data_IF_535728993269
#
_entry.id   IF_535728993269
#
_cell.length_a   1.000
_cell.length_b   1.000
_cell.length_c   1.000
_cell.angle_alpha   90.00
_cell.angle_beta   90.00
_cell.angle_gamma   90.00
#
_symmetry.space_group_name_H-M   'P 1'
#
loop_
_entity.id
_entity.type
_entity.pdbx_description
1 polymer ?
#
# COMPACT_ATOMS: atom_id res chain seq x y z
N UNK A 1 17.51 -2.84 -11.92
CA UNK A 1 18.06 -1.47 -12.84
C UNK A 1 16.90 -0.33 -12.81
N UNK A 2 17.33 1.34 -12.01
CA UNK A 2 16.35 2.32 -11.72
C UNK A 2 15.60 1.94 -13.36
N UNK A 3 14.52 2.12 -13.63
CA UNK A 3 14.23 2.72 -14.86
C UNK A 3 14.52 4.11 -15.64
N UNK A 4 14.24 3.96 -16.64
CA UNK A 4 15.49 5.66 -17.30
C UNK A 4 14.73 6.50 -17.07
N UNK A 5 13.61 6.72 -16.61
CA UNK A 5 12.94 8.37 -16.06
C UNK A 5 13.61 8.56 -15.33
N UNK A 6 13.91 7.39 -14.06
CA UNK A 6 14.20 7.57 -12.58
C UNK A 6 15.84 8.58 -13.21
N UNK A 7 16.59 8.21 -13.66
CA UNK A 7 18.09 8.85 -14.52
C UNK A 7 17.94 10.12 -14.69
N UNK A 8 16.25 10.53 -15.26
CA UNK A 8 16.63 11.81 -15.67
C UNK A 8 15.86 12.78 -14.40
N UNK A 9 15.15 12.50 -13.53
CA UNK A 9 14.47 13.14 -12.48
C UNK A 9 16.04 14.26 -12.01
N UNK A 10 15.71 14.96 -11.43
CA UNK A 10 16.36 15.96 -10.92
C UNK A 10 15.96 17.14 -9.88
N UNK A 11 16.19 17.34 -9.15
CA UNK A 11 15.99 18.15 -7.82
C UNK A 11 15.47 17.75 -6.79
N UNK A 12 14.95 16.11 -6.96
CA UNK A 12 14.15 15.21 -5.79
C UNK A 12 14.37 16.06 -4.38
N UNK A 13 12.87 16.37 -3.92
CA UNK A 13 13.02 16.60 -2.64
C UNK A 13 11.77 16.16 -1.86
N UNK A 14 12.30 15.29 -0.75
CA UNK A 14 10.49 14.99 0.05
C UNK A 14 10.26 15.38 1.13
N UNK A 15 8.88 15.97 1.31
CA UNK A 15 8.69 17.07 2.44
C UNK A 15 7.31 16.19 2.77
N UNK A 16 6.73 17.14 3.72
CA UNK A 16 5.61 16.84 4.51
C UNK A 16 4.36 17.12 3.63
N UNK A 17 3.19 16.27 3.45
CA UNK A 17 2.33 15.78 2.39
C UNK A 17 1.51 17.08 3.10
N UNK A 18 1.29 17.83 2.20
CA UNK A 18 0.54 19.65 2.53
C UNK A 18 -0.05 20.07 0.99
N UNK A 19 0.82 19.67 -0.26
CA UNK A 19 0.24 20.20 -1.63
C UNK A 19 -1.54 19.48 -1.68
N UNK A 20 -2.15 20.67 -2.26
CA UNK A 20 -3.34 21.69 -2.10
C UNK A 20 -3.84 19.91 -3.13
N UNK A 21 -3.41 19.92 -4.89
CA UNK A 21 -3.96 19.01 -5.64
C UNK A 21 -3.48 17.31 -5.19
N UNK A 22 -2.65 17.43 -4.07
CA UNK A 22 -2.46 15.86 -3.94
C UNK A 22 -3.28 15.58 -2.64
N UNK A 23 -3.65 16.26 -1.42
CA UNK A 23 -4.81 16.28 -0.54
C UNK A 23 -6.35 16.27 -1.09
N UNK A 24 -6.28 17.06 -2.55
CA UNK A 24 -7.79 16.94 -3.05
C UNK A 24 -7.55 15.59 -3.40
N UNK A 25 -6.60 15.20 -4.59
CA UNK A 25 -6.58 14.01 -5.25
C UNK A 25 -7.06 12.57 -3.73
N UNK A 26 -6.14 12.69 -2.77
CA UNK A 26 -6.21 11.74 -1.46
C UNK A 26 -8.18 11.64 -0.98
N UNK A 27 -8.67 13.11 -0.68
CA UNK A 27 -10.00 13.33 -0.84
C UNK A 27 -10.98 12.43 -2.11
N UNK A 28 -10.58 12.36 -3.25
CA UNK A 28 -10.79 11.88 -4.37
C UNK A 28 -11.21 10.48 -4.35
N UNK A 29 -10.41 10.17 -3.75
CA UNK A 29 -10.05 8.77 -3.37
C UNK A 29 -10.65 8.18 -2.26
N UNK A 30 -11.63 9.01 -1.67
CA UNK A 30 -12.20 8.93 -0.33
C UNK A 30 -11.40 8.25 1.22
N UNK A 31 -10.20 8.69 0.56
CA UNK A 31 -8.91 8.29 1.93
C UNK A 31 -9.04 9.63 2.62
N UNK A 32 -8.49 9.53 4.34
CA UNK A 32 -8.90 10.13 5.63
C UNK A 32 -7.18 10.68 5.19
N UNK A 33 -7.55 12.77 4.74
CA UNK A 33 -6.42 12.97 4.89
C UNK A 33 -4.70 13.48 6.12
N UNK A 34 -5.63 13.50 6.84
CA UNK A 34 -4.89 12.93 8.05
C UNK A 34 -4.02 11.68 8.13
N UNK A 35 -4.77 10.38 7.76
CA UNK A 35 -4.44 9.61 7.42
C UNK A 35 -3.34 9.14 6.74
N UNK A 36 -3.28 10.11 5.16
CA UNK A 36 -2.73 10.11 4.44
C UNK A 36 -1.53 10.90 4.57
N UNK A 37 -1.27 11.80 5.44
CA UNK A 37 -0.19 12.63 6.14
C UNK A 37 0.40 12.03 7.20
N UNK A 38 -0.05 11.07 7.75
CA UNK A 38 0.54 9.76 8.87
C UNK A 38 1.68 9.25 8.36
N UNK A 39 1.26 9.00 6.77
CA UNK A 39 1.91 7.20 6.56
C UNK A 39 2.44 7.92 4.78
N UNK A 40 2.41 9.14 4.32
CA UNK A 40 2.73 9.67 3.09
C UNK A 40 3.42 11.16 3.48
N UNK A 41 4.62 11.11 2.22
CA UNK A 41 5.23 12.36 1.97
C UNK A 41 4.77 13.16 0.89
N UNK A 42 4.92 13.95 0.36
CA UNK A 42 5.33 14.63 -1.24
C UNK A 42 6.23 14.65 -1.54
N UNK A 43 6.86 14.07 -2.78
CA UNK A 43 7.90 14.26 -3.69
C UNK A 43 7.76 15.77 -4.74
N UNK A 44 8.99 16.35 -4.38
CA UNK A 44 8.94 17.31 -5.89
C UNK A 44 10.32 16.80 -6.70
N UNK A 45 10.09 16.81 -8.13
CA UNK A 45 11.37 16.24 -9.01
C UNK A 45 11.20 17.46 -10.08
N UNK A 46 12.03 17.75 -10.73
CA UNK A 46 12.16 17.93 -12.49
C UNK A 46 12.79 16.77 -13.26
N UNK A 47 11.48 16.95 -14.72
CA UNK A 47 11.79 16.60 -15.25
C UNK A 47 11.44 16.64 -16.62
N UNK A 48 12.71 17.05 -17.76
CA UNK A 48 12.22 17.51 -18.84
C UNK A 48 12.60 18.86 -18.65
N UNK A 49 13.15 19.93 -17.68
CA UNK A 49 12.54 20.83 -17.25
C UNK A 49 11.41 21.52 -16.65
N UNK A 50 10.01 20.59 -16.67
CA UNK A 50 9.13 20.55 -16.08
C UNK A 50 9.17 19.75 -14.53
N UNK A 51 8.63 20.94 -13.48
CA UNK A 51 8.47 20.50 -12.09
C UNK A 51 7.36 19.50 -12.13
N UNK A 52 7.49 18.39 -11.67
CA UNK A 52 6.43 17.31 -11.05
C UNK A 52 6.58 17.35 -9.93
N UNK A 53 5.41 16.52 -8.84
CA UNK A 53 4.61 16.16 -7.77
C UNK A 53 4.04 15.15 -7.34
N UNK A 54 4.55 14.28 -6.29
CA UNK A 54 3.62 13.24 -6.23
C UNK A 54 3.07 12.39 -4.88
N UNK A 55 2.59 11.87 -4.35
CA UNK A 55 1.99 11.66 -3.27
C UNK A 55 3.75 10.57 -3.20
N UNK A 56 4.30 10.39 -2.06
CA UNK A 56 5.70 9.48 -2.00
C UNK A 56 5.30 8.34 -0.73
N UNK A 57 4.96 7.24 -0.60
CA UNK A 57 4.72 5.90 0.46
C UNK A 57 6.84 5.48 0.21
N UNK A 58 6.65 5.19 1.96
CA UNK A 58 8.08 5.19 1.83
C UNK A 58 8.58 3.20 1.57
N UNK A 59 9.63 2.84 1.12
CA UNK A 59 10.09 1.62 1.23
C UNK A 59 10.72 1.25 2.05
N UNK A 60 11.42 -0.28 2.16
CA UNK A 60 12.67 -0.90 3.20
C UNK A 60 13.44 -0.25 2.84
N UNK A 61 13.86 0.11 1.42
CA UNK A 61 15.11 -0.03 0.69
C UNK A 61 15.26 1.88 0.36
N UNK A 62 14.42 2.42 1.48
CA UNK A 62 14.87 3.77 1.55
C UNK A 62 14.09 4.57 -0.29
N UNK A 63 13.67 3.89 -0.65
CA UNK A 63 12.88 4.47 -2.11
C UNK A 63 11.43 4.51 -1.86
N UNK A 64 10.71 5.47 -2.69
CA UNK A 64 9.52 5.33 -2.46
C UNK A 64 8.59 4.96 -3.67
N UNK A 65 7.29 4.79 -3.51
CA UNK A 65 6.32 4.54 -3.83
C UNK A 65 5.70 5.89 -4.50
N UNK A 66 5.41 6.03 -6.16
CA UNK A 66 4.70 7.40 -6.27
C UNK A 66 3.57 7.16 -6.41
N UNK A 67 2.18 8.31 -6.17
CA UNK A 67 1.21 8.39 -7.04
C UNK A 67 0.54 9.68 -6.94
N UNK A 68 0.32 10.05 -8.54
CA UNK A 68 -0.71 11.36 -8.62
C UNK A 68 -1.91 10.75 -9.44
N UNK A 69 -2.65 11.67 -10.01
CA UNK A 69 -3.65 11.14 -10.64
C UNK A 69 -3.46 11.12 -12.18
N UNK A 70 -2.36 11.23 -12.51
CA UNK A 70 -1.76 10.88 -13.94
C UNK A 70 -0.73 9.93 -14.03
N UNK A 71 0.09 9.63 -12.67
CA UNK A 71 1.36 8.70 -12.78
C UNK A 71 1.01 8.13 -11.68
N UNK A 72 1.61 6.62 -12.09
CA UNK A 72 2.23 5.84 -10.92
C UNK A 72 3.48 5.11 -10.81
N UNK A 73 4.31 5.39 -10.43
CA UNK A 73 5.92 4.75 -10.40
C UNK A 73 6.91 4.85 -8.99
N UNK A 74 7.79 4.68 -8.70
CA UNK A 74 8.52 4.32 -7.68
C UNK A 74 9.96 5.40 -8.54
N UNK A 75 10.49 5.89 -7.25
CA UNK A 75 12.04 6.77 -7.63
C UNK A 75 13.22 5.70 -6.13
N UNK A 76 14.20 5.26 -6.77
CA UNK A 76 15.06 4.70 -5.68
C UNK A 76 14.22 3.02 -6.14
N UNK A 77 15.29 2.13 -5.06
CA UNK A 77 15.09 1.05 -4.87
C UNK A 77 13.75 0.71 -4.78
N UNK A 78 13.23 -0.45 -6.10
CA UNK A 78 11.59 -0.88 -5.90
C UNK A 78 12.06 -1.79 -4.79
N UNK A 79 10.81 -1.92 -3.59
CA UNK A 79 10.64 -2.88 -2.22
C UNK A 79 9.39 -2.69 -2.05
N UNK A 80 9.24 -3.32 -0.59
CA UNK A 80 7.76 -3.76 0.08
C UNK A 80 7.97 -2.57 1.11
N UNK A 81 7.32 -2.43 1.47
CA UNK A 81 6.71 -1.07 2.78
C UNK A 81 6.35 -2.20 3.89
N UNK A 82 7.12 -1.83 4.73
CA UNK A 82 6.32 -2.30 6.41
C UNK A 82 6.24 -1.29 7.08
N UNK A 83 4.84 -1.54 7.57
CA UNK A 83 4.31 -0.57 8.68
C UNK A 83 4.30 -1.24 9.92
N UNK A 84 5.12 -1.02 11.24
CA UNK A 84 4.50 -1.50 12.37
C UNK A 84 3.93 -1.05 13.10
N UNK A 85 2.56 -2.11 13.64
CA UNK A 85 1.50 -1.11 14.25
C UNK A 85 1.87 -0.26 16.10
N UNK A 86 2.87 -0.96 16.45
CA UNK A 86 4.05 -0.43 17.59
C UNK A 86 5.48 -0.39 17.47
N UNK A 87 6.62 0.62 17.22
CA UNK A 87 7.79 0.40 16.83
C UNK A 87 8.81 -0.36 17.84
N UNK A 88 8.95 -1.32 17.14
CA UNK A 88 10.28 -2.27 17.71
C UNK A 88 9.43 -3.54 18.10
N UNK A 89 7.81 -3.41 18.18
CA UNK A 89 7.53 -4.84 18.77
C UNK A 89 6.18 -5.34 17.62
N UNK A 90 6.65 -6.58 17.22
CA UNK A 90 6.21 -7.09 16.15
C UNK A 90 4.98 -7.55 16.92
N UNK A 91 3.75 -7.60 16.27
CA UNK A 91 2.27 -8.35 15.95
C UNK A 91 1.91 -9.66 15.50
N UNK A 92 1.56 -10.36 16.16
CA UNK A 92 1.29 -11.51 16.00
C UNK A 92 0.23 -11.88 14.15
N UNK A 93 -0.27 -10.94 13.94
CA UNK A 93 -1.13 -10.59 13.33
C UNK A 93 -0.73 -9.63 12.04
N UNK A 94 -0.68 -10.08 10.37
CA UNK A 94 0.27 -9.01 9.59
C UNK A 94 -0.86 -8.74 8.62
N UNK A 95 -1.33 -7.97 8.12
CA UNK A 95 -2.17 -7.03 6.83
C UNK A 95 -1.12 -7.32 5.72
N UNK A 96 -1.64 -7.93 4.13
CA UNK A 96 -0.82 -7.49 3.21
C UNK A 96 -1.67 -7.36 2.74
N UNK A 97 -1.38 -5.97 1.54
CA UNK A 97 -1.84 -4.89 0.46
C UNK A 97 -0.65 -4.94 -0.81
N UNK A 98 -1.53 -5.12 -1.77
CA UNK A 98 -1.09 -5.09 -3.32
C UNK A 98 -0.43 -3.27 -3.58
N UNK A 99 -1.23 -2.48 -2.78
CA UNK A 99 -0.74 -0.65 -3.43
C UNK A 99 -0.99 -0.55 -1.75
N UNK A 100 -0.11 1.10 -1.75
CA UNK A 100 -0.40 1.87 -0.81
C UNK A 100 -1.74 2.29 -0.65
N UNK A 101 -2.67 2.55 -1.84
CA UNK A 101 -3.80 3.28 -1.85
C UNK A 101 -4.73 1.82 -0.99
N UNK A 102 -4.29 1.00 -1.47
CA UNK A 102 -5.50 0.00 -0.19
C UNK A 102 -5.13 -0.06 1.14
N UNK A 103 -3.88 -0.18 1.54
CA UNK A 103 -3.30 0.38 2.77
C UNK A 103 -4.04 1.61 3.52
N UNK A 104 -3.54 2.61 2.95
CA UNK A 104 -4.54 3.99 3.33
C UNK A 104 -6.15 3.83 3.46
N UNK A 105 -6.37 2.79 2.42
CA UNK A 105 -8.08 2.89 2.76
C UNK A 105 -8.37 2.02 3.67
N UNK A 106 -8.06 0.95 3.92
CA UNK A 106 -7.74 0.00 5.07
C UNK A 106 -7.98 0.88 6.35
N UNK A 107 -6.71 1.96 6.35
CA UNK A 107 -6.44 2.59 7.63
C UNK A 107 -7.60 3.88 8.00
N UNK A 108 -8.31 4.28 6.77
CA UNK A 108 -9.38 4.95 6.54
C UNK A 108 -10.92 4.75 7.06
N UNK A 109 -10.70 3.21 6.50
CA UNK A 109 -12.34 2.41 7.35
C UNK A 109 -12.10 1.70 8.75
N UNK A 110 -10.36 1.85 9.24
CA UNK A 110 -10.24 1.50 10.95
C UNK A 110 -10.62 2.36 11.53
N UNK A 111 -10.10 3.41 10.71
CA UNK A 111 -10.53 4.98 11.82
C UNK A 111 -11.95 5.05 12.07
N UNK A 112 -12.64 4.70 11.17
CA UNK A 112 -14.18 4.80 11.33
C UNK A 112 -15.05 3.73 11.51
N UNK A 113 -13.81 2.83 12.40
CA UNK A 113 -14.76 1.94 12.70
C UNK A 113 -15.49 0.71 12.02
N UNK A 114 -14.82 0.16 11.09
CA UNK A 114 -15.48 -0.55 10.04
C UNK A 114 -15.40 -2.01 10.07
N UNK A 115 -15.77 -2.71 11.17
CA UNK A 115 -15.86 -4.06 11.30
C UNK A 115 -15.95 -4.71 10.84
N UNK A 116 -16.28 -4.59 9.68
CA UNK A 116 -17.15 -6.23 8.57
C UNK A 116 -15.57 -5.94 8.00
N UNK A 117 -14.79 -4.78 7.20
CA UNK A 117 -14.21 -5.60 6.02
C UNK A 117 -12.31 -4.87 6.89
N UNK A 118 -12.46 -4.23 7.96
CA UNK A 118 -11.10 -4.67 8.84
C UNK A 118 -11.52 -5.53 9.72
N UNK A 119 -10.02 -6.27 10.35
CA UNK A 119 -10.07 -7.15 11.44
C UNK A 119 -10.15 -6.40 12.60
N UNK A 120 -10.27 -6.75 13.59
CA UNK A 120 -10.13 -5.96 15.43
C UNK A 120 -8.98 -6.18 16.15
N UNK A 121 -7.97 -7.15 15.40
CA UNK A 121 -6.71 -7.63 15.95
C UNK A 121 -5.43 -6.77 15.49
N UNK A 122 -4.67 -6.03 16.37
CA UNK A 122 -3.73 -5.55 16.45
C UNK A 122 -2.85 -5.97 14.64
N UNK A 123 -2.26 -5.55 14.34
CA UNK A 123 -1.69 -6.03 12.87
C UNK A 123 -0.25 -5.06 12.60
N UNK A 124 0.83 -5.80 11.96
CA UNK A 124 1.45 -5.03 11.00
C UNK A 124 1.01 -5.16 10.00
N UNK A 125 1.38 -4.04 9.04
CA UNK A 125 0.83 -4.18 7.50
C UNK A 125 2.16 -4.40 6.55
N UNK A 126 1.97 -5.04 5.67
CA UNK A 126 3.38 -4.96 4.45
C UNK A 126 2.35 -4.55 3.26
N UNK A 127 2.88 -3.39 2.43
CA UNK A 127 2.47 -3.14 0.97
C UNK A 127 3.46 -3.81 0.23
N UNK A 128 2.97 -4.83 -0.52
CA UNK A 128 4.08 -5.38 -1.74
C UNK A 128 4.59 -4.17 -2.89
N UNK A 129 3.79 -2.96 -2.76
CA UNK A 129 3.96 -2.21 -4.04
C UNK A 129 3.66 -2.81 -5.52
N UNK A 130 4.61 -4.35 -5.75
CA UNK A 130 4.01 -4.51 -6.75
C UNK A 130 4.09 -6.37 -6.95
N UNK A 131 3.32 -6.81 -7.82
CA UNK A 131 3.28 -8.54 -7.73
C UNK A 131 4.70 -9.03 -7.71
N UNK A 132 6.35 -8.25 -8.33
CA UNK A 132 7.17 -8.89 -8.33
C UNK A 132 8.08 -9.06 -7.41
N UNK A 133 7.21 -8.33 -6.01
CA UNK A 133 8.09 -8.33 -4.63
C UNK A 133 7.68 -9.68 -3.76
N UNK A 134 6.69 -10.10 -4.43
CA UNK A 134 6.37 -11.66 -3.56
C UNK A 134 7.39 -12.54 -2.95
N UNK A 135 8.43 -12.41 -3.33
CA UNK A 135 9.31 -13.33 -3.15
C UNK A 135 9.93 -12.85 -1.78
N UNK A 136 10.13 -11.25 -1.41
CA UNK A 136 10.25 -10.80 -0.57
C UNK A 136 9.58 -10.80 0.14
N UNK A 137 8.47 -10.22 -0.02
CA UNK A 137 7.17 -10.01 1.06
C UNK A 137 7.28 -12.18 1.85
N UNK A 138 7.17 -13.44 1.17
CA UNK A 138 7.08 -14.18 1.08
C UNK A 138 8.35 -14.32 2.70
N UNK A 139 9.44 -14.01 2.61
CA UNK A 139 10.61 -14.05 3.67
C UNK A 139 9.95 -13.20 5.22
N UNK A 140 9.53 -11.96 4.35
CA UNK A 140 9.19 -11.62 6.04
C UNK A 140 7.71 -11.86 6.62
N UNK A 141 6.93 -13.01 5.73
CA UNK A 141 5.62 -13.12 6.28
C UNK A 141 6.00 -14.53 7.11
N UNK A 142 6.76 -14.98 7.04
CA UNK A 142 7.16 -16.28 8.10
C UNK A 142 7.32 -16.07 9.61
N UNK A 143 7.46 -14.68 9.81
CA UNK A 143 7.57 -14.33 11.48
C UNK A 143 6.60 -14.51 11.94
N UNK A 144 4.98 -14.10 11.12
CA UNK A 144 3.62 -14.11 11.67
C UNK A 144 3.05 -14.99 11.82
N UNK A 145 2.12 -14.62 12.89
CA UNK A 145 1.20 -15.99 13.17
C UNK A 145 0.00 -16.31 12.23
N UNK A 146 -0.34 -14.67 11.71
CA UNK A 146 -1.92 -14.83 11.32
C UNK A 146 -1.48 -13.92 9.96
N UNK A 147 -1.88 -14.76 8.99
CA UNK A 147 -1.58 -13.33 7.53
C UNK A 147 -3.11 -13.13 6.88
N UNK A 148 -3.45 -11.76 7.15
CA UNK A 148 -4.53 -11.15 6.26
C UNK A 148 -4.20 -10.77 4.40
N UNK A 149 -4.61 -11.47 4.02
CA UNK A 149 -4.61 -10.86 2.71
C UNK A 149 -5.86 -10.14 1.94
N UNK A 150 -5.39 -8.78 2.05
CA UNK A 150 -6.61 -7.89 1.10
C UNK A 150 -5.99 -7.16 -0.03
N UNK A 151 -6.03 -7.83 -0.65
CA UNK A 151 -5.46 -8.03 -2.53
C UNK A 151 -6.83 -7.44 -3.42
N UNK A 152 -6.17 -7.76 -4.21
CA UNK A 152 -7.74 -7.13 -5.37
C UNK A 152 -8.06 -8.42 -5.74
N UNK A 153 -9.17 -8.09 -6.13
CA UNK A 153 -10.27 -9.07 -6.71
C UNK A 153 -10.13 -9.86 -7.73
N UNK A 154 -8.86 -10.01 -8.56
CA UNK A 154 -8.58 -10.21 -9.74
C UNK A 154 -8.14 -12.07 -9.65
N UNK A 155 -7.18 -11.88 -10.72
CA UNK A 155 -6.11 -13.52 -10.68
C UNK A 155 -5.22 -13.10 -10.31
N UNK A 156 -4.53 -11.61 -10.21
CA UNK A 156 -2.93 -11.81 -9.75
C UNK A 156 -3.31 -12.09 -8.19
N UNK A 157 -4.34 -11.60 -7.89
CA UNK A 157 -4.38 -11.09 -6.27
C UNK A 157 -4.95 -12.47 -5.42
N UNK A 158 -5.87 -13.57 -6.20
CA UNK A 158 -6.19 -15.15 -6.25
C UNK A 158 -4.69 -15.74 -5.99
N UNK A 159 -4.02 -15.62 -7.23
CA UNK A 159 -2.92 -16.28 -7.02
C UNK A 159 -1.71 -16.22 -6.10
N UNK A 160 -1.76 -14.84 -5.51
CA UNK A 160 -0.90 -14.07 -4.86
C UNK A 160 -1.32 -14.79 -3.38
N UNK A 161 -2.97 -14.59 -2.88
CA UNK A 161 -3.33 -15.60 -1.45
C UNK A 161 -2.82 -16.96 -1.98
N UNK A 162 -3.42 -18.17 -3.10
CA UNK A 162 -2.92 -19.43 -2.90
C UNK A 162 -1.33 -19.93 -3.61
N UNK A 163 -0.35 -18.67 -3.46
CA UNK A 163 1.13 -18.85 -3.14
C UNK A 163 1.10 -18.68 -1.61
N UNK A 164 0.58 -17.82 -1.25
CA UNK A 164 1.07 -17.56 0.56
C UNK A 164 0.48 -18.57 1.18
N UNK A 165 -0.82 -19.21 0.90
CA UNK A 165 -1.61 -20.21 1.42
C UNK A 165 -0.99 -21.34 1.44
N UNK A 166 -0.27 -21.82 -0.19
CA UNK A 166 0.44 -22.84 -0.16
C UNK A 166 2.01 -23.24 0.86
N UNK A 167 2.57 -21.84 1.12
CA UNK A 167 3.41 -21.89 1.65
C UNK A 167 3.59 -21.63 3.54
N UNK A 168 2.51 -20.80 3.80
CA UNK A 168 2.22 -20.89 4.74
C UNK A 168 0.90 -21.64 6.05
N UNK A 169 0.21 -22.17 4.71
CA UNK A 169 -1.05 -22.93 5.69
C UNK A 169 -2.30 -22.22 5.22
N UNK A 170 -3.38 -22.95 5.30
CA UNK A 170 -4.51 -22.15 4.76
C UNK A 170 -4.91 -21.93 6.12
N UNK A 171 -4.65 -22.55 7.80
CA UNK A 171 -5.38 -22.18 8.87
C UNK A 171 -4.27 -21.05 9.32
N UNK A 172 -3.42 -20.33 8.58
CA UNK A 172 -2.46 -19.34 8.98
C UNK A 172 -3.08 -17.93 7.95
N UNK A 173 -3.39 -18.61 6.42
CA UNK A 173 -3.64 -17.64 5.48
C UNK A 173 -5.11 -17.33 5.47
N UNK A 174 -5.57 -15.73 5.75
CA UNK A 174 -6.74 -15.77 5.36
C UNK A 174 -6.95 -14.54 4.20
N UNK A 175 -7.63 -14.93 3.21
CA UNK A 175 -8.12 -14.37 2.27
C UNK A 175 -9.47 -13.10 2.76
N UNK A 176 -8.93 -11.91 2.51
CA UNK A 176 -9.67 -11.36 3.49
C UNK A 176 -10.52 -10.48 2.47
N UNK A 177 -9.96 -10.24 1.01
CA UNK A 177 -10.60 -10.22 -0.23
C UNK A 177 -11.97 -9.71 -0.49
N UNK A 178 -12.55 -11.44 0.17
CA UNK A 178 -14.25 -11.71 0.32
C UNK A 178 -15.50 -10.68 0.73
N UNK A 179 -14.26 -9.66 1.86
CA UNK A 179 -15.37 -8.81 2.85
C UNK A 179 -15.74 -7.75 1.67
N UNK A 180 -14.74 -7.68 0.95
CA UNK A 180 -15.34 -6.39 -0.39
C UNK A 180 -15.25 -7.15 -1.73
N UNK A 181 -15.84 -7.96 -1.82
CA UNK A 181 -16.35 -9.47 -3.20
C UNK A 181 -17.02 -8.80 -4.62
N UNK A 182 -17.94 -7.82 -3.89
CA UNK A 182 -18.74 -6.66 -4.56
C UNK A 182 -17.65 -5.96 -5.78
N UNK A 183 -16.25 -5.67 -5.22
CA UNK A 183 -15.51 -4.56 -5.70
C UNK A 183 -14.19 -5.28 -6.29
N UNK A 184 -13.68 -4.53 -6.77
CA UNK A 184 -11.72 -4.91 -7.36
C UNK A 184 -11.21 -4.97 -6.17
N UNK A 185 -10.77 -3.18 -5.96
CA UNK A 185 -10.16 -3.69 -4.94
C UNK A 185 -10.93 -2.56 -3.21
N UNK A 186 -9.67 -3.02 -2.73
CA UNK A 186 -10.10 -1.58 -1.09
C UNK A 186 -9.98 -0.78 -1.24
N UNK A 187 -10.02 -0.14 -2.20
CA UNK A 187 -10.27 1.44 -2.60
C UNK A 187 -11.15 1.85 -2.77
N UNK A 188 -11.84 1.21 -3.73
CA UNK A 188 -12.56 1.22 -4.97
C UNK A 188 -14.32 0.62 -3.68
N UNK A 189 -13.94 0.04 -2.56
CA UNK A 189 -14.58 -0.38 -1.78
C UNK A 189 -14.95 0.72 -0.75
N UNK A 190 -14.05 1.28 -0.31
CA UNK A 190 -13.94 2.69 0.44
C UNK A 190 -14.64 3.78 -0.40
N UNK A 191 -14.91 3.74 -1.89
CA UNK A 191 -15.43 4.72 -2.48
C UNK A 191 -16.81 4.32 -2.86
N UNK A 192 -17.38 2.78 -2.47
CA UNK A 192 -18.39 2.49 -3.08
C UNK A 192 -18.46 2.31 -4.20
N UNK A 193 -17.72 1.86 -5.09
CA UNK A 193 -17.42 2.01 -6.52
C UNK A 193 -17.48 0.10 -7.20
N UNK A 194 -18.76 -0.14 -6.92
CA UNK A 194 -18.84 -1.54 -7.43
C UNK A 194 -18.55 -2.08 -8.91
N UNK A 195 -18.02 -3.31 -9.25
CA UNK A 195 -17.91 -3.67 -10.47
C UNK A 195 -19.08 -3.64 -11.13
#
# INVERSE_FOLDING_TARGET
MPDAIEEMMKGVEVVPLNHHALLSYIHSRGIDTQTARQFCREIHYELHRRHYFAIAFGNVSGGYEMRNPYYKGCIGQKDISVVEQAAGTRQKHVNVFEGFMDFLSYRTLLKRGDAVVCIQAPCDHIVMNTVSNLKKTLQVLESYEYIHCYLDNDLAGQKTVETIAGLYGIGRTVNEAVRYADYKDLNDCLRGRKR
#
